data_IF_585737664689
#
_entry.id   IF_585737664689
#
_cell.length_a   1.000
_cell.length_b   1.000
_cell.length_c   1.000
_cell.angle_alpha   90.00
_cell.angle_beta   90.00
_cell.angle_gamma   90.00
#
_symmetry.space_group_name_H-M   'P 1'
#
loop_
_entity.id
_entity.type
_entity.pdbx_description
1 polymer ?
#
# COMPACT_ATOMS: atom_id res chain seq x y z
N UNK A 1 -12.76 7.63 11.01
CA UNK A 1 -11.81 8.19 12.41
C UNK A 1 -10.45 7.77 12.70
N UNK A 2 -9.78 8.01 11.56
CA UNK A 2 -8.23 7.34 12.10
C UNK A 2 -8.05 8.19 13.98
N UNK A 3 -7.60 7.06 14.64
CA UNK A 3 -7.32 7.52 15.69
C UNK A 3 -6.39 8.80 15.92
N UNK A 4 -7.09 9.67 16.91
CA UNK A 4 -6.86 11.04 16.93
C UNK A 4 -5.34 11.57 18.10
N UNK A 5 -4.77 10.64 18.15
CA UNK A 5 -3.65 11.01 19.05
C UNK A 5 -2.16 10.07 18.53
N UNK A 6 -1.76 10.25 16.98
CA UNK A 6 -0.96 9.40 17.16
C UNK A 6 0.59 11.03 17.00
N UNK A 7 1.65 10.98 17.21
CA UNK A 7 2.27 11.98 17.33
C UNK A 7 2.77 11.78 15.57
N UNK A 8 2.93 13.98 15.09
CA UNK A 8 3.74 13.64 13.92
C UNK A 8 4.55 12.81 13.56
N UNK A 9 5.81 13.18 14.41
CA UNK A 9 6.90 11.96 13.98
C UNK A 9 6.47 10.60 13.69
N UNK A 10 5.61 9.81 14.21
CA UNK A 10 5.29 8.62 14.10
C UNK A 10 4.33 8.53 12.73
N UNK A 11 3.50 9.76 12.09
CA UNK A 11 3.56 9.69 10.66
C UNK A 11 4.35 9.83 9.96
N UNK A 12 5.12 10.64 10.33
CA UNK A 12 6.54 11.36 8.94
C UNK A 12 7.56 9.59 9.10
N UNK A 13 7.74 8.94 9.96
CA UNK A 13 8.13 7.62 10.08
C UNK A 13 7.65 6.66 8.89
N UNK A 14 5.96 6.57 9.59
CA UNK A 14 4.95 5.46 8.55
C UNK A 14 5.43 5.96 6.92
N UNK A 15 5.12 7.60 6.66
CA UNK A 15 5.21 8.18 5.30
C UNK A 15 6.29 7.67 4.92
N UNK A 16 7.63 7.26 5.59
CA UNK A 16 8.76 7.30 4.64
C UNK A 16 9.25 6.04 4.56
N UNK A 17 8.75 4.93 5.52
CA UNK A 17 8.72 3.92 5.51
C UNK A 17 7.93 2.94 4.23
N UNK A 18 6.47 3.96 4.04
CA UNK A 18 5.71 3.44 3.59
C UNK A 18 6.41 3.77 1.84
N UNK A 19 6.88 4.91 1.66
CA UNK A 19 7.63 4.78 0.43
C UNK A 19 8.83 4.22 0.31
N UNK A 20 9.87 3.57 1.21
CA UNK A 20 10.52 3.03 0.99
C UNK A 20 9.66 1.27 0.51
N UNK A 21 8.82 0.91 0.82
CA UNK A 21 8.02 0.15 0.70
C UNK A 21 7.79 -0.02 -0.46
N UNK A 22 7.30 0.91 -1.45
CA UNK A 22 6.42 1.26 -2.15
C UNK A 22 7.22 1.74 -3.78
N UNK A 23 8.42 2.19 -3.35
CA UNK A 23 9.64 2.98 -3.99
C UNK A 23 10.86 2.97 -4.36
N UNK A 24 11.25 2.24 -3.08
CA UNK A 24 12.49 1.86 -2.66
C UNK A 24 13.63 1.21 -3.74
N UNK A 25 14.56 1.35 -4.33
CA UNK A 25 15.44 0.75 -4.65
C UNK A 25 15.47 -0.65 -5.33
N UNK A 26 15.38 -1.66 -4.55
CA UNK A 26 15.13 -2.83 -4.37
C UNK A 26 13.87 -3.18 -4.72
N UNK A 27 12.65 -2.55 -4.36
CA UNK A 27 11.43 -2.74 -4.98
C UNK A 27 11.13 -2.81 -6.40
N UNK A 28 11.62 -1.66 -6.77
CA UNK A 28 11.36 -1.53 -8.03
C UNK A 28 12.53 -2.50 -8.70
N UNK A 29 13.49 -2.44 -8.55
CA UNK A 29 14.32 -3.38 -9.04
C UNK A 29 13.85 -4.76 -9.78
N UNK A 30 12.61 -5.32 -8.69
CA UNK A 30 11.79 -6.63 -8.81
C UNK A 30 10.82 -6.18 -9.10
N UNK A 31 10.25 -5.00 -9.62
CA UNK A 31 9.14 -4.53 -9.86
C UNK A 31 9.66 -4.95 -11.69
N UNK A 32 10.53 -3.79 -12.08
CA UNK A 32 11.55 -3.88 -13.38
C UNK A 32 11.49 -5.40 -14.12
N UNK A 33 12.45 -6.17 -12.98
CA UNK A 33 12.49 -7.67 -13.69
C UNK A 33 11.06 -8.43 -13.90
N UNK A 34 9.96 -8.44 -13.17
CA UNK A 34 9.27 -8.93 -13.35
C UNK A 34 8.42 -8.57 -14.44
N UNK A 35 8.34 -6.82 -14.75
CA UNK A 35 8.04 -6.49 -16.07
C UNK A 35 8.58 -7.06 -17.71
N UNK A 36 10.39 -7.04 -17.45
CA UNK A 36 10.82 -7.57 -18.47
C UNK A 36 10.70 -9.03 -18.38
N UNK A 37 10.46 -9.85 -17.66
CA UNK A 37 9.69 -11.01 -17.67
C UNK A 37 8.38 -11.70 -18.26
N UNK A 38 7.40 -10.53 -18.74
CA UNK A 38 6.18 -10.59 -19.42
C UNK A 38 6.27 -9.74 -20.60
N UNK A 39 7.80 -9.31 -20.64
CA UNK A 39 7.48 -8.39 -21.79
C UNK A 39 6.92 -7.02 -21.66
N UNK A 40 6.79 -6.25 -20.91
CA UNK A 40 5.99 -5.25 -20.56
C UNK A 40 7.46 -3.87 -20.45
N UNK A 41 6.81 -3.05 -20.61
CA UNK A 41 8.12 -1.88 -20.64
C UNK A 41 8.28 -1.47 -19.19
N UNK A 42 9.79 -1.27 -19.30
CA UNK A 42 9.92 -0.68 -18.04
C UNK A 42 10.09 0.69 -18.03
N UNK A 43 9.57 1.07 -16.77
CA UNK A 43 10.09 2.72 -16.21
C UNK A 43 9.04 3.61 -16.97
N UNK A 44 8.09 3.06 -17.38
CA UNK A 44 6.34 3.64 -17.86
C UNK A 44 5.46 4.36 -16.87
N UNK A 45 6.08 4.55 -15.46
CA UNK A 45 5.81 5.16 -14.13
C UNK A 45 4.71 4.13 -13.58
N UNK A 46 4.54 2.92 -14.12
CA UNK A 46 3.47 1.96 -13.39
C UNK A 46 3.80 0.93 -12.31
N UNK A 47 3.82 1.37 -11.25
CA UNK A 47 3.85 0.39 -10.19
C UNK A 47 3.54 -1.03 -10.58
N UNK A 48 4.30 -2.08 -10.55
CA UNK A 48 4.16 -3.61 -10.74
C UNK A 48 3.14 -3.74 -9.40
N UNK A 49 3.84 -3.61 -8.23
CA UNK A 49 2.76 -3.69 -7.06
C UNK A 49 1.78 -3.21 -6.74
N UNK A 50 0.79 -3.59 -6.68
CA UNK A 50 -0.47 -2.72 -6.33
C UNK A 50 -1.04 -2.76 -4.52
N UNK A 51 -0.52 -3.80 -4.28
CA UNK A 51 -1.10 -4.07 -2.98
C UNK A 51 0.04 -4.67 -1.64
N UNK A 52 0.32 -4.08 -0.70
CA UNK A 52 1.24 -4.57 0.18
C UNK A 52 0.50 -5.16 1.48
N UNK A 53 0.77 -6.49 1.79
CA UNK A 53 0.21 -6.99 2.84
C UNK A 53 1.14 -7.06 4.02
N UNK A 54 1.33 -6.38 5.43
CA UNK A 54 2.19 -6.76 6.40
C UNK A 54 1.60 -7.13 7.70
N UNK A 55 2.31 -8.10 8.14
CA UNK A 55 1.73 -9.03 9.46
C UNK A 55 2.41 -8.52 10.25
N UNK A 56 2.18 -7.74 11.64
CA UNK A 56 2.85 -7.86 12.96
C UNK A 56 2.68 -8.54 13.74
N UNK A 57 2.95 -8.79 14.98
CA UNK A 57 2.62 -9.74 16.57
C UNK A 57 1.38 -9.54 16.40
N UNK A 58 0.46 -7.87 16.38
CA UNK A 58 -1.20 -8.27 16.93
C UNK A 58 -1.74 -7.68 15.49
N UNK A 59 -1.13 -6.93 14.49
CA UNK A 59 -2.00 -6.05 13.58
C UNK A 59 -1.67 -6.31 12.01
N UNK A 60 -2.63 -6.37 11.37
CA UNK A 60 -2.64 -6.64 9.79
C UNK A 60 -2.65 -5.06 9.36
N UNK A 61 -1.57 -5.26 8.52
CA UNK A 61 -1.62 -3.48 7.86
C UNK A 61 -1.51 -3.71 6.32
N UNK A 62 -2.54 -3.49 5.60
CA UNK A 62 -3.16 -3.29 4.33
C UNK A 62 -2.83 -2.12 3.22
N UNK A 63 -2.15 -2.04 2.73
CA UNK A 63 -1.21 -0.76 2.03
C UNK A 63 -1.69 -1.23 0.47
N UNK A 64 -2.90 0.09 0.04
CA UNK A 64 -3.64 -0.16 -1.30
C UNK A 64 -3.11 1.31 -2.11
N UNK A 65 -2.63 1.04 -3.09
CA UNK A 65 -2.19 2.20 -4.03
C UNK A 65 -3.48 2.61 -4.80
N UNK A 66 -4.01 3.65 -4.83
CA UNK A 66 -4.79 4.49 -5.63
C UNK A 66 -4.73 4.15 -6.97
N UNK A 67 -5.99 3.76 -7.72
CA UNK A 67 -6.03 3.35 -9.22
C UNK A 67 -5.47 4.81 -9.88
N UNK A 68 -6.00 5.86 -9.51
CA UNK A 68 -6.34 7.30 -9.63
C UNK A 68 -5.13 8.16 -9.68
N UNK A 69 -4.35 8.15 -8.53
CA UNK A 69 -3.15 8.75 -8.22
C UNK A 69 -2.09 7.69 -7.89
N UNK A 70 -1.13 6.94 -8.73
CA UNK A 70 -0.22 6.03 -7.85
C UNK A 70 0.51 6.73 -6.84
N UNK A 71 0.88 8.33 -6.65
CA UNK A 71 1.45 9.09 -5.54
C UNK A 71 0.77 8.42 -3.89
N UNK A 72 -0.83 8.27 -4.41
CA UNK A 72 -1.35 8.08 -2.58
C UNK A 72 -1.60 6.50 -2.59
N UNK A 73 -1.32 6.25 -1.26
CA UNK A 73 -1.56 5.08 -0.71
C UNK A 73 -2.59 5.06 0.53
N UNK A 74 -3.22 4.41 0.25
CA UNK A 74 -4.20 4.16 1.74
C UNK A 74 -3.62 2.75 2.82
N UNK A 75 -3.79 3.27 3.64
CA UNK A 75 -3.21 2.36 4.99
C UNK A 75 -4.26 1.78 5.38
N UNK A 76 -4.79 0.59 5.61
CA UNK A 76 -5.61 -0.28 6.54
C UNK A 76 -5.13 -1.04 8.17
N UNK A 77 -5.04 -0.41 8.89
CA UNK A 77 -4.53 -0.85 9.93
C UNK A 77 -5.55 -1.90 11.01
N UNK A 78 -5.60 -3.28 11.23
CA UNK A 78 -6.96 -3.88 11.96
C UNK A 78 -5.85 -4.75 12.72
N UNK A 79 -6.53 -5.48 14.03
CA UNK A 79 -6.22 -6.57 14.33
C UNK A 79 -6.07 -7.96 13.78
N UNK A 80 -4.75 -8.67 13.46
CA UNK A 80 -4.51 -9.59 13.25
C UNK A 80 -5.59 -11.12 13.59
N UNK A 81 -6.46 -10.99 14.15
CA UNK A 81 -7.61 -11.94 14.21
C UNK A 81 -8.35 -11.76 13.32
N UNK A 82 -8.81 -11.09 12.31
CA UNK A 82 -9.41 -10.41 11.54
C UNK A 82 -9.21 -11.58 10.18
N UNK A 83 -10.26 -12.10 9.57
CA UNK A 83 -10.10 -12.96 8.67
C UNK A 83 -9.50 -12.20 7.31
N UNK A 84 -8.27 -12.74 6.91
CA UNK A 84 -7.52 -11.91 5.82
C UNK A 84 -8.25 -11.67 4.50
N UNK A 85 -8.99 -12.56 4.30
CA UNK A 85 -9.54 -12.53 3.32
C UNK A 85 -10.73 -11.40 3.01
N UNK A 86 -11.85 -11.31 4.52
CA UNK A 86 -12.47 -10.83 4.70
C UNK A 86 -11.83 -8.55 4.93
N UNK A 87 -11.15 -8.58 5.28
CA UNK A 87 -10.35 -7.88 5.74
C UNK A 87 -10.02 -6.99 4.18
N UNK A 88 -9.30 -7.94 3.43
CA UNK A 88 -9.00 -7.24 1.88
C UNK A 88 -10.09 -6.69 0.85
N UNK A 89 -11.10 -7.74 1.23
CA UNK A 89 -12.45 -6.97 0.56
C UNK A 89 -12.91 -6.26 1.24
N UNK A 90 -12.79 -5.54 2.42
CA UNK A 90 -13.28 -4.65 3.11
C UNK A 90 -12.28 -3.23 2.46
N UNK A 91 -11.45 -3.45 2.61
CA UNK A 91 -10.16 -3.02 2.13
C UNK A 91 -10.05 -1.85 1.23
N UNK A 92 -10.66 -2.77 -0.31
CA UNK A 92 -10.52 -2.74 -1.88
C UNK A 92 -11.99 -1.89 -1.60
N UNK A 93 -13.18 -2.10 -1.42
CA UNK A 93 -14.11 -1.39 -1.16
C UNK A 93 -14.01 0.12 -0.79
N UNK A 94 -13.26 0.00 0.74
CA UNK A 94 -12.91 1.39 1.13
C UNK A 94 -12.13 2.47 0.15
N UNK A 95 -10.94 1.26 -0.46
CA UNK A 95 -10.31 2.32 -1.49
C UNK A 95 -10.78 2.79 -3.22
N UNK A 96 -11.59 1.98 -3.36
CA UNK A 96 -12.71 2.65 -4.24
C UNK A 96 -13.40 3.82 -3.98
N UNK A 97 -13.87 4.14 -2.89
CA UNK A 97 -14.80 4.73 -2.44
C UNK A 97 -14.07 6.08 -2.21
N UNK A 98 -12.35 6.15 -1.51
CA UNK A 98 -11.54 7.44 -1.14
C UNK A 98 -10.99 7.83 -2.62
N UNK A 99 -10.78 6.29 -3.34
CA UNK A 99 -10.53 7.55 -4.71
C UNK A 99 -11.34 8.00 -5.32
N UNK A 100 -12.59 7.48 -5.31
CA UNK A 100 -14.01 8.89 -6.20
C UNK A 100 -13.43 10.37 -5.14
N UNK A 101 -13.38 10.48 -4.32
CA UNK A 101 -13.22 12.17 -3.71
C UNK A 101 -11.33 12.31 -3.42
N UNK A 102 -10.43 12.02 -4.15
CA UNK A 102 -9.09 12.38 -4.33
C UNK A 102 -8.41 12.59 -5.90
#
# INVERSE_FOLDING_TARGET
KTVDSHPQEVLDLVAAATSDIYQGQNVTAIENAFKRSRGLVEDDGHHYFQDIIIMSENLLHVFLRSKRNQGVVMVIVCRKSVNLGMALSKARLMATKVDQHI
#
